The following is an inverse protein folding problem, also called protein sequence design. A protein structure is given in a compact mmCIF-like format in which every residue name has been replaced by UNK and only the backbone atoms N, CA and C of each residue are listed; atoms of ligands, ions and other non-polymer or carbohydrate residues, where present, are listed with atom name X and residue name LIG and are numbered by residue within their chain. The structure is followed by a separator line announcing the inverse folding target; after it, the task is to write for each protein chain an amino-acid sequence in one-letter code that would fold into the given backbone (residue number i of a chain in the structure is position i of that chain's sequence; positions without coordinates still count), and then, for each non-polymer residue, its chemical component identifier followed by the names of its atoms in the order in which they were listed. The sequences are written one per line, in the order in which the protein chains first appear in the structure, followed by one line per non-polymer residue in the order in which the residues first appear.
data_IF_101601473876
#
_entry.id   IF_101601473876
#
_cell.length_a   1.000
_cell.length_b   1.000
_cell.length_c   1.000
_cell.angle_alpha   90.00
_cell.angle_beta   90.00
_cell.angle_gamma   90.00
#
_symmetry.space_group_name_H-M   'P 1'
#
loop_
_entity.id
_entity.type
_entity.pdbx_description
1 polymer ?
#
# COMPACT_ATOMS: atom_id res chain seq x y z
N UNK A 1 -19.37 -3.55 -8.75
CA UNK A 1 -17.58 -2.90 -9.15
C UNK A 1 -17.00 -4.54 -8.72
N UNK A 2 -17.74 -5.16 -7.95
CA UNK A 2 -16.99 -6.49 -7.22
C UNK A 2 -16.65 -8.20 -8.33
N UNK A 3 -17.91 -8.03 -9.16
CA UNK A 3 -18.19 -8.63 -10.34
C UNK A 3 -17.18 -8.33 -11.80
N UNK A 4 -16.89 -7.16 -11.60
CA UNK A 4 -16.21 -6.66 -12.86
C UNK A 4 -14.57 -6.60 -11.95
N UNK A 5 -14.18 -6.57 -10.82
CA UNK A 5 -13.19 -6.70 -10.15
C UNK A 5 -12.60 -8.06 -10.23
N UNK A 6 -13.51 -9.31 -10.12
CA UNK A 6 -13.20 -10.33 -9.93
C UNK A 6 -12.46 -10.43 -11.63
N UNK A 7 -13.62 -10.86 -12.19
CA UNK A 7 -13.18 -10.68 -13.54
C UNK A 7 -11.71 -10.22 -14.42
N UNK A 8 -11.71 -9.14 -14.08
CA UNK A 8 -10.57 -8.18 -14.63
C UNK A 8 -9.38 -8.90 -13.40
N UNK A 9 -8.90 -9.40 -12.10
CA UNK A 9 -8.13 -9.84 -11.52
C UNK A 9 -7.65 -11.08 -11.70
N UNK A 10 -9.09 -12.23 -12.03
CA UNK A 10 -8.97 -13.50 -12.35
C UNK A 10 -8.43 -14.05 -13.91
N UNK A 11 -8.43 -12.49 -14.78
CA UNK A 11 -8.32 -12.97 -16.21
C UNK A 11 -7.06 -12.39 -16.69
N UNK A 12 -6.64 -11.17 -15.89
CA UNK A 12 -5.48 -10.46 -16.62
C UNK A 12 -4.46 -10.61 -16.07
N UNK A 13 -4.56 -10.49 -14.51
CA UNK A 13 -3.69 -10.27 -13.40
C UNK A 13 -3.16 -11.98 -12.83
N UNK A 14 -1.38 -12.14 -12.48
CA UNK A 14 -0.79 -13.35 -12.33
C UNK A 14 -0.77 -12.86 -10.95
N UNK A 15 -0.90 -11.94 -9.94
CA UNK A 15 -1.08 -11.25 -8.61
C UNK A 15 -2.04 -9.96 -8.83
N UNK A 16 -2.68 -10.16 -7.53
CA UNK A 16 -3.51 -9.06 -6.98
C UNK A 16 -3.29 -8.78 -5.54
N UNK A 17 -2.28 -7.17 -5.17
CA UNK A 17 -2.43 -6.96 -4.48
C UNK A 17 -3.64 -5.37 -3.54
N UNK A 18 -4.52 -5.91 -2.82
CA UNK A 18 -5.43 -5.01 -2.38
C UNK A 18 -5.27 -4.15 -0.89
N UNK A 19 -4.41 -2.77 -1.45
CA UNK A 19 -4.37 -2.10 -0.17
C UNK A 19 -5.18 -1.39 0.58
N UNK A 20 -5.48 -2.00 1.85
CA UNK A 20 -6.96 -1.40 2.87
C UNK A 20 -6.55 -0.08 3.18
N UNK A 21 -6.98 1.14 3.64
CA UNK A 21 -6.72 2.13 4.01
C UNK A 21 -7.52 2.02 5.58
N UNK A 22 -6.31 1.70 6.28
CA UNK A 22 -7.13 1.47 7.94
C UNK A 22 -7.00 2.61 8.79
N UNK A 23 -7.07 3.92 8.29
CA UNK A 23 -7.01 4.92 9.31
C UNK A 23 -8.42 5.84 9.35
N UNK A 24 -8.70 6.40 10.69
CA UNK A 24 -9.54 6.71 11.09
C UNK A 24 -10.45 8.09 10.07
N UNK A 25 -11.20 8.45 9.87
CA UNK A 25 -11.94 8.91 9.18
C UNK A 25 -11.63 10.44 9.29
N UNK A 26 -10.77 11.75 8.55
CA UNK A 26 -10.42 13.05 8.39
C UNK A 26 -10.49 13.50 7.51
N UNK A 27 -9.85 14.49 7.30
CA UNK A 27 -9.83 15.78 6.06
C UNK A 27 -9.24 14.65 4.75
N UNK A 28 -8.15 14.13 5.51
CA UNK A 28 -7.29 13.40 4.28
C UNK A 28 -7.99 11.35 4.13
N UNK A 29 -8.12 11.24 5.43
CA UNK A 29 -8.53 9.76 4.87
C UNK A 29 -10.29 9.65 5.04
N UNK A 30 -10.41 9.15 4.10
CA UNK A 30 -11.86 8.80 3.87
C UNK A 30 -12.52 7.30 4.32
N UNK A 31 -11.59 6.63 4.71
CA UNK A 31 -11.47 5.05 4.81
C UNK A 31 -13.03 5.05 5.67
N UNK A 32 -13.73 3.83 5.44
CA UNK A 32 -15.21 2.91 6.41
C UNK A 32 -13.91 2.41 6.98
N UNK A 33 -14.23 2.40 8.06
CA UNK A 33 -13.89 1.74 9.61
C UNK A 33 -13.90 0.39 9.88
N UNK A 34 -12.31 -0.71 10.27
CA UNK A 34 -12.63 -1.77 10.07
C UNK A 34 -13.39 -2.17 11.40
N UNK A 35 -14.03 -1.42 11.98
CA UNK A 35 -14.56 -1.76 13.46
C UNK A 35 -16.00 -2.02 12.86
N UNK A 36 -16.37 -1.27 11.96
CA UNK A 36 -17.82 -1.71 10.91
C UNK A 36 -18.05 -2.95 10.28
N UNK A 37 -18.93 -3.43 10.84
CA UNK A 37 -18.66 -5.49 10.72
C UNK A 37 -18.80 -5.57 8.96
N UNK A 38 -19.44 -4.86 8.23
CA UNK A 38 -19.65 -5.13 6.75
C UNK A 38 -18.37 -4.76 6.20
N UNK A 39 -17.21 -3.83 6.37
CA UNK A 39 -16.05 -3.86 6.43
C UNK A 39 -14.77 -4.54 6.56
N UNK A 40 -15.20 -5.21 7.68
CA UNK A 40 -14.44 -6.05 8.79
C UNK A 40 -14.19 -7.64 7.51
N UNK A 41 -16.07 -7.68 6.93
CA UNK A 41 -16.10 -9.04 6.73
C UNK A 41 -15.74 -8.78 5.17
N UNK A 42 -16.04 -7.80 4.64
CA UNK A 42 -14.82 -7.43 3.47
C UNK A 42 -13.43 -7.87 2.90
N UNK A 43 -12.99 -7.26 4.07
CA UNK A 43 -11.43 -7.40 4.59
C UNK A 43 -10.97 -8.16 4.32
N UNK A 44 -11.77 -9.42 5.13
CA UNK A 44 -11.51 -11.01 5.32
C UNK A 44 -11.85 -12.00 4.35
N UNK A 45 -13.23 -11.11 3.47
CA UNK A 45 -13.07 -11.83 2.18
C UNK A 45 -12.45 -12.25 1.07
N UNK A 46 -11.95 -10.86 1.16
CA UNK A 46 -10.47 -10.21 -0.02
C UNK A 46 -8.73 -11.07 0.84
N UNK A 47 -8.90 -11.31 1.68
CA UNK A 47 -7.28 -11.83 2.28
C UNK A 47 -7.76 -13.29 1.89
N UNK A 48 -8.82 -13.78 1.50
CA UNK A 48 -8.82 -15.53 0.97
C UNK A 48 -8.24 -15.47 -0.17
N UNK A 49 -8.21 -14.54 -0.83
CA UNK A 49 -8.12 -14.50 -2.62
C UNK A 49 -6.95 -13.57 -2.88
N UNK A 50 -6.64 -12.86 -2.03
CA UNK A 50 -5.87 -11.37 -2.41
C UNK A 50 -5.06 -11.41 -1.32
N UNK A 51 -3.47 -11.01 -1.71
CA UNK A 51 -2.26 -10.26 -1.29
C UNK A 51 -2.91 -9.13 -0.30
N UNK A 52 -3.20 -8.76 1.20
CA UNK A 52 -3.48 -7.80 1.38
C UNK A 52 -2.46 -6.81 1.66
N UNK A 53 -2.38 -6.01 1.19
CA UNK A 53 -1.34 -5.10 1.84
C UNK A 53 -2.19 -3.52 2.67
N UNK A 54 -1.29 -2.73 3.41
CA UNK A 54 -1.74 -1.66 4.44
C UNK A 54 -1.43 -0.61 3.36
N UNK A 55 -2.65 0.13 3.25
CA UNK A 55 -2.53 1.26 2.63
C UNK A 55 -2.58 2.62 4.07
N UNK A 56 -1.04 2.99 4.81
CA UNK A 56 -1.56 3.79 5.86
C UNK A 56 -1.88 5.52 5.77
N UNK A 57 -2.05 5.74 6.75
CA UNK A 57 -3.15 7.12 6.91
C UNK A 57 -2.30 8.01 6.13
N UNK A 58 -2.72 9.32 5.29
CA UNK A 58 -2.16 10.42 5.01
C UNK A 58 -1.15 11.30 6.49
N UNK A 59 -1.33 11.23 7.37
CA UNK A 59 -0.21 11.38 8.71
C UNK A 59 0.53 10.53 8.70
N UNK A 60 0.82 9.18 8.34
CA UNK A 60 1.47 8.00 8.99
C UNK A 60 3.52 8.44 8.80
N UNK A 61 3.70 9.00 8.04
CA UNK A 61 4.60 9.40 7.48
C UNK A 61 5.16 10.57 8.46
N UNK A 62 4.69 11.17 9.38
CA UNK A 62 4.71 12.39 10.00
C UNK A 62 4.55 11.57 11.57
N UNK A 63 3.62 10.51 11.91
CA UNK A 63 3.45 10.53 13.47
C UNK A 63 3.86 9.49 13.61
N UNK A 64 5.20 9.23 14.96
CA UNK A 64 5.51 7.79 14.88
C UNK A 64 4.44 6.98 15.32
N UNK A 65 4.55 5.37 15.05
CA UNK A 65 3.70 4.49 15.76
C UNK A 65 2.33 4.50 14.95
N UNK A 66 2.21 5.73 14.26
CA UNK A 66 1.19 5.36 13.44
C UNK A 66 0.75 4.12 12.20
N UNK A 67 1.86 4.31 11.49
CA UNK A 67 1.88 2.85 10.55
C UNK A 67 1.79 1.70 11.57
N UNK A 68 2.39 1.11 12.84
CA UNK A 68 2.36 0.32 13.39
C UNK A 68 0.98 0.07 14.04
N UNK A 69 0.54 0.80 14.56
CA UNK A 69 -1.41 0.91 14.97
C UNK A 69 -1.78 -0.01 13.92
N UNK A 70 -2.22 0.89 12.95
CA UNK A 70 -2.48 0.87 11.40
C UNK A 70 -2.61 -0.72 10.94
N UNK A 71 -0.91 -1.23 11.11
CA UNK A 71 -0.91 -2.76 10.67
C UNK A 71 -1.53 -3.24 11.54
N UNK A 72 -1.15 -3.09 12.89
CA UNK A 72 -2.17 -4.53 14.05
C UNK A 72 -3.34 -4.80 13.92
N UNK A 73 -3.87 -3.20 13.92
CA UNK A 73 -5.54 -3.63 13.49
C UNK A 73 -6.09 -4.29 12.18
N UNK A 74 -5.28 -4.23 11.15
CA UNK A 74 -5.77 -4.56 10.12
C UNK A 74 -5.62 -6.24 9.82
N UNK A 75 -3.99 -6.59 10.57
CA UNK A 75 -3.51 -8.04 10.84
C UNK A 75 -4.87 -8.45 12.17
N UNK A 76 -5.21 -7.86 13.00
CA UNK A 76 -6.35 -8.00 13.88
C UNK A 76 -7.22 -8.43 12.74
N UNK A 77 -7.86 -7.69 11.99
CA UNK A 77 -9.45 -8.18 11.40
C UNK A 77 -8.95 -9.40 10.56
N UNK A 78 -7.76 -9.63 9.40
CA UNK A 78 -7.69 -10.18 8.60
C UNK A 78 -7.27 -11.96 9.22
N UNK A 79 -6.81 -11.74 10.20
CA UNK A 79 -6.01 -12.88 10.97
C UNK A 79 -4.68 -13.35 10.18
N UNK A 80 -3.95 -12.56 9.78
CA UNK A 80 -2.74 -13.02 9.05
C UNK A 80 -1.65 -11.89 9.02
N UNK A 81 -0.68 -12.17 8.80
CA UNK A 81 0.31 -10.92 8.54
C UNK A 81 0.56 -10.28 7.67
N UNK A 82 0.51 -9.35 7.29
CA UNK A 82 0.61 -7.94 6.53
C UNK A 82 1.96 -7.68 6.00
N UNK A 83 2.71 -7.96 5.17
CA UNK A 83 4.18 -7.82 4.36
C UNK A 83 3.79 -6.67 3.37
N UNK A 84 2.76 -6.03 3.39
CA UNK A 84 2.83 -5.32 1.70
C UNK A 84 2.07 -3.57 2.25
N UNK A 85 2.80 -2.66 1.57
CA UNK A 85 2.56 -1.47 2.17
C UNK A 85 2.31 -0.25 0.55
N UNK A 86 0.98 0.10 0.69
CA UNK A 86 1.20 1.64 -0.21
C UNK A 86 1.01 2.51 0.30
N UNK A 87 1.75 3.59 0.75
CA UNK A 87 1.31 5.27 1.11
C UNK A 87 -0.04 6.00 0.37
N UNK A 88 -0.57 6.42 1.55
CA UNK A 88 -1.64 6.79 0.93
C UNK A 88 -0.86 8.65 0.18
N UNK A 89 -1.17 9.08 -0.81
CA UNK A 89 -0.98 10.27 -1.84
C UNK A 89 0.37 9.75 -1.54
N UNK A 90 0.86 8.77 -1.94
CA UNK A 90 2.39 8.64 -2.31
C UNK A 90 3.55 9.46 -0.99
N UNK A 91 2.61 9.54 -0.31
CA UNK A 91 3.40 10.51 0.96
C UNK A 91 4.54 9.45 1.86
N UNK A 92 5.78 9.72 1.65
CA UNK A 92 6.81 9.19 2.35
C UNK A 92 7.94 9.86 2.64
N UNK A 93 8.77 9.33 3.70
CA UNK A 93 9.98 10.33 4.32
C UNK A 93 11.41 8.65 3.47
N UNK A 94 11.91 9.19 3.75
CA UNK A 94 12.97 8.08 3.03
C UNK A 94 14.49 9.20 3.85
N UNK A 95 15.05 8.30 4.90
CA UNK A 95 14.75 7.12 5.26
C UNK A 95 14.08 6.45 6.06
N UNK A 96 13.45 7.27 6.73
CA UNK A 96 12.42 7.24 8.14
C UNK A 96 11.33 6.29 7.70
N UNK A 97 10.11 6.54 6.94
CA UNK A 97 9.38 5.52 6.20
C UNK A 97 9.65 4.30 6.39
N UNK A 98 10.99 3.89 5.62
CA UNK A 98 11.52 2.74 4.80
C UNK A 98 11.67 2.14 6.06
N UNK A 99 12.75 2.34 6.80
CA UNK A 99 13.53 1.71 8.06
C UNK A 99 12.02 1.41 9.12
N UNK A 100 10.98 2.36 9.02
CA UNK A 100 9.88 1.88 10.03
C UNK A 100 9.09 0.72 9.20
N UNK A 101 8.79 1.12 7.96
CA UNK A 101 8.42 -0.66 7.06
C UNK A 101 9.18 -1.74 7.70
N UNK A 102 10.16 -1.83 7.20
CA UNK A 102 11.26 -2.58 7.66
C UNK A 102 11.49 -3.46 8.67
N UNK A 103 11.55 -2.12 9.76
CA UNK A 103 11.30 -2.61 11.30
C UNK A 103 9.77 -3.41 11.56
N UNK A 104 8.79 -2.79 10.79
CA UNK A 104 7.43 -3.74 11.39
C UNK A 104 7.41 -4.93 10.22
N UNK A 105 7.95 -5.69 9.88
CA UNK A 105 8.15 -6.53 9.16
C UNK A 105 7.75 -6.40 7.39
N UNK A 106 7.24 -5.12 7.28
CA UNK A 106 6.69 -4.87 5.39
C UNK A 106 7.67 -5.41 5.28
N UNK A 107 7.73 -5.79 3.90
CA UNK A 107 8.48 -6.48 2.70
C UNK A 107 8.68 -5.95 1.31
N UNK A 108 7.44 -5.34 0.91
CA UNK A 108 7.17 -4.56 -0.77
C UNK A 108 6.71 -3.49 -0.30
N UNK A 109 7.12 -2.40 -0.72
CA UNK A 109 6.61 -0.52 -0.79
C UNK A 109 5.99 -0.26 -2.25
N UNK A 110 5.14 -0.40 -2.46
CA UNK A 110 4.27 0.26 -3.51
C UNK A 110 4.32 1.64 -3.35
N UNK A 111 4.52 2.39 -3.58
CA UNK A 111 4.28 3.94 -3.59
C UNK A 111 5.55 4.72 -4.51
N UNK A 112 6.24 4.17 -5.01
CA UNK A 112 7.21 4.84 -6.00
C UNK A 112 6.92 4.38 -7.66
N UNK A 113 5.78 5.70 -7.31
CA UNK A 113 5.40 6.26 -9.15
C UNK A 113 4.80 7.63 -8.94
N UNK A 114 4.05 7.81 -9.99
CA UNK A 114 3.70 9.42 -10.10
C UNK A 114 2.27 9.07 -10.16
N UNK A 115 1.52 10.41 -9.55
CA UNK A 115 0.08 10.81 -9.12
C UNK A 115 -0.39 11.53 -10.25
N UNK A 116 0.28 11.98 -11.26
CA UNK A 116 0.16 12.36 -12.37
C UNK A 116 0.71 12.72 -13.74
N UNK A 117 1.12 11.73 -13.77
CA UNK A 117 1.82 10.96 -15.22
C UNK A 117 2.06 9.79 -15.21
N UNK A 118 1.94 8.93 -16.43
CA UNK A 118 2.78 7.49 -16.76
C UNK A 118 4.21 7.32 -16.66
N UNK A 119 4.39 6.28 -16.48
CA UNK A 119 6.09 5.89 -16.05
C UNK A 119 6.34 5.69 -14.89
N UNK A 120 7.43 4.68 -15.13
CA UNK A 120 7.86 4.36 -13.48
C UNK A 120 8.92 5.60 -13.45
N UNK A 121 9.05 5.58 -11.73
CA UNK A 121 9.62 6.90 -10.62
C UNK A 121 10.67 6.56 -10.51
N UNK A 122 11.23 5.51 -10.60
CA UNK A 122 12.63 5.24 -10.56
C UNK A 122 13.57 3.91 -12.05
N UNK A 123 12.83 4.61 -13.19
CA UNK A 123 13.27 3.87 -14.29
C UNK A 123 13.19 2.52 -14.78
N UNK A 124 12.38 2.20 -13.86
CA UNK A 124 12.55 0.35 -13.85
C UNK A 124 11.30 -0.06 -13.63
N UNK A 125 10.67 -1.54 -14.26
CA UNK A 125 9.78 -1.80 -13.72
C UNK A 125 9.61 -3.43 -12.84
N UNK A 126 11.17 -3.58 -12.85
CA UNK A 126 11.93 -4.55 -11.95
C UNK A 126 11.58 -4.42 -10.57
N UNK A 127 11.45 -5.22 -9.70
CA UNK A 127 11.56 -4.85 -8.25
C UNK A 127 12.78 -4.72 -7.91
N UNK A 128 13.52 -3.78 -6.29
CA UNK A 128 14.46 -3.46 -6.05
C UNK A 128 14.56 -3.62 -4.77
N UNK A 129 15.97 -4.09 -3.53
CA UNK A 129 16.20 -4.21 -2.94
C UNK A 129 16.01 -2.18 -2.39
N UNK A 130 15.98 -2.23 -1.10
CA UNK A 130 15.95 -0.66 -0.85
C UNK A 130 17.20 -0.87 0.02
N UNK A 131 18.02 0.24 -0.11
CA UNK A 131 19.72 0.63 0.42
C UNK A 131 19.28 1.43 1.24
N UNK A 132 19.76 1.06 2.59
CA UNK A 132 20.27 2.10 3.38
C UNK A 132 21.31 2.32 3.62
N UNK A 133 21.71 3.20 3.05
CA UNK A 133 22.73 4.31 3.07
C UNK A 133 23.39 4.46 4.06
N UNK A 134 22.42 4.84 5.30
CA UNK A 134 23.12 5.13 6.63
C UNK A 134 23.76 4.13 7.55
N UNK A 135 23.50 2.82 7.16
CA UNK A 135 24.24 1.63 7.75
C UNK A 135 24.65 0.75 6.83
N UNK A 136 24.71 1.60 4.82
CA UNK A 136 25.70 0.59 4.84
C UNK A 136 25.37 -0.91 4.18
N UNK A 137 24.07 -1.20 4.15
CA UNK A 137 23.28 -2.74 4.19
C UNK A 137 22.16 -2.29 3.23
N UNK A 138 22.15 -3.71 2.04
CA UNK A 138 21.09 -4.35 1.74
C UNK A 138 19.65 -4.53 2.74
N UNK A 139 18.40 -4.34 2.48
CA UNK A 139 17.29 -4.27 3.68
C UNK A 139 16.74 -5.40 2.66
N UNK A 140 16.03 -6.04 3.81
CA UNK A 140 14.63 -7.05 3.24
C UNK A 140 13.67 -6.61 2.45
N UNK A 141 13.36 -4.94 2.34
CA UNK A 141 12.23 -4.14 1.91
C UNK A 141 12.74 -3.89 0.57
N UNK A 142 11.68 -4.81 -0.69
CA UNK A 142 11.73 -4.09 -1.83
C UNK A 142 10.84 -3.52 -1.90
N UNK A 143 11.85 -2.54 -3.40
CA UNK A 143 10.65 -1.34 -3.87
C UNK A 143 10.21 -1.74 -5.05
N UNK A 144 8.69 -1.78 -5.20
CA UNK A 144 7.79 -2.08 -5.96
C UNK A 144 7.35 -0.93 -6.94
N UNK A 145 8.34 -0.59 -8.01
CA UNK A 145 7.88 0.92 -8.80
C UNK A 145 6.45 0.38 -9.74
N UNK A 146 5.40 1.42 -9.65
CA UNK A 146 4.22 1.24 -10.86
C UNK A 146 4.44 2.03 -11.63
N UNK A 147 3.61 1.71 -12.87
CA UNK A 147 3.74 2.97 -14.16
C UNK A 147 2.23 3.71 -14.03
N UNK A 148 1.03 3.09 -13.42
CA UNK A 148 0.02 4.49 -13.84
C UNK A 148 -0.94 4.44 -12.40
N UNK A 149 -1.73 5.46 -12.46
CA UNK A 149 -2.57 5.36 -11.53
C UNK A 149 -3.53 5.97 -12.63
N UNK A 150 -5.40 5.21 -12.22
CA UNK A 150 -6.37 5.91 -12.79
C UNK A 150 -6.66 7.26 -12.45
N UNK A 151 -5.87 7.74 -11.47
CA UNK A 151 -5.93 9.55 -11.34
C UNK A 151 -5.28 10.39 -11.88
N UNK A 152 -3.46 9.43 -12.57
CA UNK A 152 -3.11 10.12 -13.40
C UNK A 152 -3.77 10.08 -15.16
N UNK A 153 -4.13 9.14 -15.43
CA UNK A 153 -5.00 9.13 -16.39
C UNK A 153 -6.18 10.37 -16.23
N UNK A 154 -6.84 10.34 -16.18
CA UNK A 154 -8.05 11.11 -15.71
C UNK A 154 -7.75 12.51 -15.24
N UNK A 155 -6.96 12.83 -14.30
CA UNK A 155 -6.69 14.13 -13.85
C UNK A 155 -5.55 14.65 -14.41
N UNK A 156 -4.05 13.62 -14.49
CA UNK A 156 -2.97 14.23 -14.82
C UNK A 156 -2.83 14.55 -16.83
N UNK A 157 -3.20 13.28 -17.15
CA UNK A 157 -3.57 13.22 -18.68
C UNK A 157 -5.13 13.71 -19.88
N UNK A 158 -5.88 13.39 -18.92
CA UNK A 158 -7.15 13.77 -19.39
C UNK A 158 -7.93 13.33 -20.50
N UNK A 159 -7.40 12.05 -20.39
CA UNK A 159 -8.31 10.52 -20.92
C UNK A 159 -9.56 10.66 -20.40
#
# INVERSE_FOLDING_TARGET
IDELFEQVTSRYADRTVVNLLVAERGRHDHAVPLAFPPMAERARALSHRHAIGLHPSYASSEVSGATAREKSRLEAVIGSSVKVSRQHFLRFKVPGTFVELEGLGIREEHSLGFSRRTGFRCGTCTPFPWYDRKNERRTELECWPFQVMDSALAYGMRL
#
